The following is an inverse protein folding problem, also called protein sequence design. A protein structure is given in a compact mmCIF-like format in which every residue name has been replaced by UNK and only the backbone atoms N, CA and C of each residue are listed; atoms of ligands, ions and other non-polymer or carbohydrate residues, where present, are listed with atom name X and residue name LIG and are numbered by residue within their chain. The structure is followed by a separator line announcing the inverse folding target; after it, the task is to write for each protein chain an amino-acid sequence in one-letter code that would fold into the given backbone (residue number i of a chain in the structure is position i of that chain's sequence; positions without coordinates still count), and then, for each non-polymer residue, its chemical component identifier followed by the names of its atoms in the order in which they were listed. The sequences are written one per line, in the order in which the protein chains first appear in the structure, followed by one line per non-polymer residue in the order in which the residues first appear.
data_IF_546308841457
#
_entry.id   IF_546308841457
#
_cell.length_a   1.000
_cell.length_b   1.000
_cell.length_c   1.000
_cell.angle_alpha   90.00
_cell.angle_beta   90.00
_cell.angle_gamma   90.00
#
_symmetry.space_group_name_H-M   'P 1'
#
loop_
_entity.id
_entity.type
_entity.pdbx_description
1 polymer ?
#
# COMPACT_ATOMS: atom_id res chain seq x y z
N UNK A 1 -5.43 -58.63 -48.33
CA UNK A 1 -6.34 -57.11 -48.79
C UNK A 1 -6.75 -56.35 -48.03
N UNK A 2 -5.83 -55.70 -46.87
CA UNK A 2 -7.14 -54.84 -46.37
C UNK A 2 -8.01 -54.15 -45.95
N UNK A 3 -7.84 -53.70 -44.35
CA UNK A 3 -7.37 -52.49 -43.28
C UNK A 3 -8.46 -52.99 -42.15
N UNK A 4 -7.49 -53.01 -41.38
CA UNK A 4 -6.72 -52.08 -40.89
C UNK A 4 -7.84 -50.84 -39.80
N UNK A 5 -8.29 -50.99 -38.64
CA UNK A 5 -8.62 -49.69 -37.96
C UNK A 5 -8.23 -49.96 -36.31
N UNK A 6 -7.67 -48.64 -36.11
CA UNK A 6 -6.67 -48.48 -35.12
C UNK A 6 -7.63 -47.72 -33.73
N UNK A 7 -7.97 -48.11 -32.63
CA UNK A 7 -9.03 -47.67 -31.89
C UNK A 7 -7.93 -46.77 -31.18
N UNK A 8 -8.50 -45.69 -31.17
CA UNK A 8 -7.84 -44.32 -30.47
C UNK A 8 -8.07 -43.86 -29.34
N UNK A 9 -7.16 -44.20 -28.40
CA UNK A 9 -6.69 -43.82 -27.15
C UNK A 9 -6.43 -42.67 -26.77
N UNK A 10 -7.83 -41.59 -26.49
CA UNK A 10 -7.67 -40.34 -26.23
C UNK A 10 -7.03 -39.93 -25.33
N UNK A 11 -5.85 -39.29 -25.20
CA UNK A 11 -5.07 -38.91 -23.83
C UNK A 11 -5.57 -37.86 -23.44
N UNK A 12 -6.49 -38.39 -22.04
CA UNK A 12 -7.07 -37.39 -21.06
C UNK A 12 -5.88 -36.20 -20.64
N UNK A 13 -5.44 -34.99 -21.11
CA UNK A 13 -4.28 -34.38 -20.65
C UNK A 13 -5.26 -33.40 -19.37
N UNK A 14 -5.61 -33.82 -18.16
CA UNK A 14 -5.58 -32.34 -17.36
C UNK A 14 -5.05 -31.31 -17.81
N UNK A 15 -5.40 -30.13 -18.34
CA UNK A 15 -5.05 -28.71 -18.24
C UNK A 15 -5.40 -28.43 -17.18
N UNK A 16 -3.98 -28.19 -15.65
CA UNK A 16 -3.96 -27.81 -15.01
C UNK A 16 -3.71 -26.03 -15.02
N UNK A 17 -4.89 -25.57 -15.30
CA UNK A 17 -4.91 -24.02 -15.21
C UNK A 17 -4.67 -23.40 -13.98
N UNK A 18 -3.14 -23.32 -13.69
CA UNK A 18 -2.84 -22.32 -12.72
C UNK A 18 -4.08 -21.30 -12.51
N UNK A 19 -4.41 -20.91 -11.23
CA UNK A 19 -5.38 -20.05 -10.74
C UNK A 19 -4.37 -18.91 -10.68
N UNK A 20 -4.46 -18.09 -11.79
CA UNK A 20 -3.93 -16.47 -11.93
C UNK A 20 -4.32 -16.38 -11.01
N UNK A 21 -3.90 -16.03 -10.07
CA UNK A 21 -3.65 -15.12 -8.40
C UNK A 21 -4.15 -13.74 -9.38
N UNK A 22 -5.63 -13.23 -9.25
CA UNK A 22 -5.98 -11.90 -9.60
C UNK A 22 -5.17 -10.86 -9.30
N UNK A 23 -4.44 -10.35 -10.36
CA UNK A 23 -3.17 -9.35 -9.52
C UNK A 23 -4.33 -8.22 -9.45
N UNK A 24 -4.44 -8.36 -8.59
CA UNK A 24 -5.15 -6.33 -7.97
C UNK A 24 -4.27 -5.95 -8.37
N UNK A 25 -4.93 -5.31 -9.74
CA UNK A 25 -4.67 -4.02 -10.68
C UNK A 25 -4.43 -2.39 -9.91
N UNK A 26 -3.51 -2.38 -8.26
CA UNK A 26 -3.64 -1.45 -7.87
C UNK A 26 -3.55 -0.06 -8.62
N UNK A 27 -4.64 0.53 -8.13
CA UNK A 27 -4.93 2.07 -8.86
C UNK A 27 -3.90 2.85 -8.13
N UNK A 28 -3.03 2.76 -8.38
CA UNK A 28 -1.66 3.50 -8.11
C UNK A 28 -1.85 5.30 -8.11
N UNK A 29 -2.62 5.58 -9.46
CA UNK A 29 -2.79 6.69 -9.50
C UNK A 29 -3.68 7.52 -8.95
N UNK A 30 -4.62 6.71 -8.63
CA UNK A 30 -6.37 6.96 -8.12
C UNK A 30 -5.38 7.67 -6.75
N UNK A 31 -4.81 6.93 -5.88
CA UNK A 31 -4.25 6.85 -4.41
C UNK A 31 -3.41 7.74 -4.63
N UNK A 32 -2.92 8.52 -5.12
CA UNK A 32 -1.39 9.50 -5.28
C UNK A 32 -2.47 10.33 -5.93
N UNK A 33 -3.19 10.94 -5.72
CA UNK A 33 -3.69 12.24 -6.17
C UNK A 33 -3.55 12.74 -4.86
N UNK A 34 -4.05 12.27 -3.47
CA UNK A 34 -4.26 12.48 -2.23
C UNK A 34 -2.89 12.89 -1.84
N UNK A 35 -1.92 12.08 -2.49
CA UNK A 35 -0.47 12.47 -1.54
C UNK A 35 0.49 13.85 -1.98
N UNK A 36 1.51 13.72 -1.43
CA UNK A 36 2.06 15.39 -1.37
C UNK A 36 3.00 14.95 -2.43
N UNK A 37 3.44 16.06 -2.87
CA UNK A 37 4.38 16.14 -4.01
C UNK A 37 5.65 15.00 -4.53
N UNK A 38 6.01 15.37 -2.30
CA UNK A 38 7.60 14.29 -1.97
C UNK A 38 7.03 12.96 -2.12
N UNK A 39 6.19 12.54 -1.45
CA UNK A 39 5.41 10.99 -1.69
C UNK A 39 5.07 10.75 -2.53
N UNK A 40 4.45 11.20 -3.48
CA UNK A 40 4.43 11.11 -5.43
C UNK A 40 5.66 10.93 -6.44
N UNK A 41 6.70 11.23 -5.67
CA UNK A 41 8.49 10.85 -6.50
C UNK A 41 8.47 10.07 -5.68
N UNK A 42 8.10 9.98 -4.77
CA UNK A 42 8.90 8.34 -4.34
C UNK A 42 8.04 6.83 -5.15
N UNK A 43 7.23 7.11 -5.74
CA UNK A 43 6.46 6.24 -5.96
C UNK A 43 6.03 4.91 -5.02
N UNK A 44 5.79 5.37 -3.96
CA UNK A 44 5.38 4.33 -3.03
C UNK A 44 3.47 4.40 -2.69
N UNK A 45 2.63 3.40 -2.60
CA UNK A 45 1.37 3.49 -2.65
C UNK A 45 0.76 2.52 -1.68
N UNK A 46 -0.20 2.37 -1.23
CA UNK A 46 -0.95 1.77 -0.20
C UNK A 46 -1.35 0.45 -1.12
N UNK A 47 -0.95 -0.57 -0.56
CA UNK A 47 -1.56 -2.27 -1.21
C UNK A 47 0.12 -2.26 -1.92
N UNK A 48 1.38 -1.70 -2.19
CA UNK A 48 2.55 -1.91 -2.63
C UNK A 48 3.05 -3.09 -1.74
N UNK A 49 3.68 -4.21 -2.23
CA UNK A 49 4.26 -5.43 -1.79
C UNK A 49 5.86 -4.90 -1.47
N UNK A 50 6.17 -5.47 -0.10
CA UNK A 50 7.23 -5.17 0.71
C UNK A 50 8.44 -5.18 -0.35
N UNK A 51 8.18 -6.39 -1.29
CA UNK A 51 9.87 -6.65 -2.17
C UNK A 51 9.69 -5.80 -3.48
N UNK A 52 8.76 -5.02 -3.72
CA UNK A 52 8.37 -4.13 -4.71
C UNK A 52 9.45 -2.64 -4.01
N UNK A 53 8.74 -2.68 -2.97
CA UNK A 53 9.35 -1.32 -1.85
C UNK A 53 11.17 -1.32 -1.92
N UNK A 54 11.39 -2.29 -1.37
CA UNK A 54 13.05 -3.23 -1.53
C UNK A 54 14.17 -2.96 -3.03
N UNK A 55 12.77 -3.52 -3.65
CA UNK A 55 13.82 -3.63 -5.21
C UNK A 55 13.78 -1.96 -5.49
N UNK A 56 12.89 -1.09 -4.70
CA UNK A 56 13.24 0.34 -5.11
C UNK A 56 14.13 1.45 -4.36
N UNK A 57 14.44 0.91 -3.27
CA UNK A 57 15.05 1.53 -2.37
C UNK A 57 16.03 0.92 -1.86
N UNK A 58 16.60 -0.17 -2.55
CA UNK A 58 17.85 -1.39 -2.01
C UNK A 58 18.44 -0.43 -0.62
N UNK A 59 19.01 0.46 -0.35
CA UNK A 59 20.14 0.80 0.13
C UNK A 59 20.03 1.48 1.12
N UNK A 60 19.07 2.41 1.61
CA UNK A 60 18.43 3.29 2.23
C UNK A 60 17.14 2.91 3.50
N UNK A 61 16.93 1.41 3.36
CA UNK A 61 15.77 1.01 3.92
C UNK A 61 16.53 0.63 5.02
N UNK A 62 15.96 0.68 6.06
CA UNK A 62 16.47 -0.18 7.06
C UNK A 62 15.02 -0.93 7.64
N UNK A 63 14.85 -2.20 7.77
CA UNK A 63 14.05 -3.07 8.06
C UNK A 63 13.44 -3.82 9.49
N UNK A 64 12.88 -3.54 10.47
CA UNK A 64 12.50 -4.23 11.50
C UNK A 64 11.28 -4.69 11.46
N UNK A 65 11.61 -6.19 12.14
CA UNK A 65 10.38 -7.31 11.97
C UNK A 65 10.20 -7.88 13.14
N UNK A 66 10.72 -7.17 14.24
CA UNK A 66 10.40 -7.69 15.26
C UNK A 66 8.84 -7.89 16.34
N UNK A 67 7.96 -7.13 16.04
CA UNK A 67 6.86 -6.82 15.87
C UNK A 67 6.13 -8.45 15.35
N UNK A 68 5.52 -8.55 16.31
CA UNK A 68 4.48 -9.38 15.90
C UNK A 68 3.53 -9.79 14.97
N UNK A 69 3.36 -8.40 14.76
CA UNK A 69 2.09 -7.82 14.12
C UNK A 69 2.24 -7.27 12.72
N UNK A 70 3.36 -6.25 12.44
CA UNK A 70 4.01 -5.50 11.50
C UNK A 70 5.45 -6.06 10.83
N UNK A 71 5.68 -5.07 9.92
CA UNK A 71 6.97 -5.19 9.57
C UNK A 71 7.17 -4.17 9.33
N UNK A 72 8.02 -2.96 10.16
CA UNK A 72 8.03 -1.98 9.82
C UNK A 72 9.54 -1.87 8.77
N UNK A 73 9.47 -0.73 8.02
CA UNK A 73 10.45 -0.29 6.67
C UNK A 73 10.72 1.32 7.08
N UNK A 74 11.77 1.71 7.05
CA UNK A 74 12.61 3.50 7.56
C UNK A 74 13.40 3.89 6.46
N UNK A 75 13.01 4.94 6.39
CA UNK A 75 14.44 5.58 5.03
C UNK A 75 14.43 6.83 5.77
N UNK A 76 15.88 7.66 5.99
CA UNK A 76 16.01 9.26 5.81
C UNK A 76 14.92 9.87 4.46
N UNK A 77 14.88 11.07 4.96
CA UNK A 77 14.84 12.46 4.04
C UNK A 77 16.26 12.36 3.26
N UNK A 78 16.35 12.92 2.23
CA UNK A 78 17.42 14.21 1.70
C UNK A 78 16.65 15.71 2.09
N UNK A 79 15.86 16.01 2.49
CA UNK A 79 14.82 17.16 2.09
C UNK A 79 15.28 18.00 3.41
N UNK A 80 15.16 19.24 4.09
CA UNK A 80 15.06 19.53 5.16
C UNK A 80 14.23 19.79 5.95
N UNK A 81 12.77 19.56 5.09
CA UNK A 81 11.70 19.48 5.72
C UNK A 81 11.05 18.39 5.92
N UNK A 82 11.36 17.43 5.30
CA UNK A 82 11.22 15.73 5.33
C UNK A 82 11.61 15.15 6.33
N UNK A 83 11.89 14.66 7.98
CA UNK A 83 13.03 13.77 8.35
C UNK A 83 12.61 12.21 7.71
N UNK A 84 12.32 11.71 7.84
CA UNK A 84 12.02 10.38 7.69
C UNK A 84 10.30 9.77 6.94
N UNK A 85 10.71 8.69 5.88
CA UNK A 85 9.33 8.19 6.20
C UNK A 85 9.54 6.41 6.55
N UNK A 86 8.64 6.37 7.22
CA UNK A 86 7.97 4.74 7.68
C UNK A 86 7.09 4.09 6.64
N UNK A 87 7.27 3.11 6.77
CA UNK A 87 6.43 2.07 5.67
C UNK A 87 5.97 0.73 6.59
N UNK A 88 4.54 0.92 6.66
CA UNK A 88 4.01 -0.68 7.97
C UNK A 88 3.68 -1.43 7.03
N UNK A 89 3.63 -3.06 6.85
CA UNK A 89 3.38 -3.58 6.21
C UNK A 89 2.85 -4.91 6.96
N UNK A 90 1.82 -5.79 6.52
CA UNK A 90 1.33 -6.73 7.00
C UNK A 90 2.36 -7.82 7.06
N UNK A 91 1.89 -8.39 8.45
CA UNK A 91 2.91 -9.69 8.82
C UNK A 91 2.30 -10.89 8.06
N UNK A 92 2.18 -11.20 6.95
CA UNK A 92 1.79 -12.73 5.79
C UNK A 92 2.99 -12.97 4.90
N UNK A 93 2.70 -13.87 4.01
CA UNK A 93 3.33 -14.13 3.02
C UNK A 93 3.87 -13.74 2.55
N UNK A 94 2.78 -12.83 2.15
CA UNK A 94 2.94 -11.86 0.97
C UNK A 94 2.53 -10.54 1.52
N UNK A 95 3.74 -9.50 2.41
CA UNK A 95 3.27 -7.86 3.32
C UNK A 95 2.96 -7.30 2.04
N UNK A 96 2.16 -6.63 2.39
CA UNK A 96 1.22 -5.53 1.70
C UNK A 96 1.52 -4.24 2.24
N UNK A 97 2.17 -2.58 1.93
CA UNK A 97 2.11 -1.61 2.69
C UNK A 97 0.76 -1.24 3.01
N UNK A 98 0.27 -1.36 4.31
CA UNK A 98 -1.19 -0.58 4.97
C UNK A 98 -1.02 0.52 5.38
N UNK A 99 0.08 1.06 5.36
CA UNK A 99 0.56 2.44 6.23
C UNK A 99 1.87 3.38 6.32
N UNK A 100 1.88 4.43 5.61
CA UNK A 100 2.92 5.23 5.16
C UNK A 100 3.02 6.68 6.20
N UNK A 101 3.96 6.63 6.97
CA UNK A 101 4.13 7.98 7.69
C UNK A 101 5.16 8.73 7.25
N UNK A 102 4.75 10.15 7.01
CA UNK A 102 5.90 11.18 6.64
C UNK A 102 6.26 12.15 7.71
N UNK A 103 7.43 12.07 8.80
CA UNK A 103 8.08 12.55 9.58
C UNK A 103 8.35 13.87 8.95
N UNK A 104 8.12 15.17 9.37
CA UNK A 104 8.53 16.63 8.81
C UNK A 104 9.10 17.08 10.32
N UNK A 105 10.13 18.09 9.99
CA UNK A 105 11.30 18.43 10.64
C UNK A 105 10.03 19.59 11.98
N UNK A 106 8.91 20.36 11.61
CA UNK A 106 8.69 21.33 12.30
C UNK A 106 6.78 20.24 11.80
N UNK A 107 5.50 20.89 12.61
CA UNK A 107 4.20 20.53 12.46
C UNK A 107 4.12 21.33 12.32
N UNK A 108 4.23 23.00 12.21
CA UNK A 108 3.92 24.45 12.06
C UNK A 108 3.68 24.29 10.31
N UNK A 109 2.84 24.52 9.92
CA UNK A 109 1.05 24.39 8.79
C UNK A 109 1.24 23.31 8.34
N UNK A 110 1.78 22.04 9.26
CA UNK A 110 1.46 20.85 8.76
C UNK A 110 0.03 20.35 8.16
N UNK A 111 -1.05 20.50 8.93
CA UNK A 111 -2.45 20.71 9.17
C UNK A 111 -2.72 21.73 8.20
N UNK A 112 -2.83 23.01 7.88
CA UNK A 112 -2.40 23.77 6.83
C UNK A 112 -2.55 23.16 5.39
N UNK A 113 -1.27 22.65 5.49
CA UNK A 113 -0.85 21.82 4.45
C UNK A 113 -1.44 20.16 3.71
N UNK A 114 -2.29 19.38 4.66
CA UNK A 114 -2.98 18.89 4.62
C UNK A 114 -4.37 19.22 4.08
N UNK A 115 -4.84 20.29 4.68
CA UNK A 115 -6.15 20.59 4.17
C UNK A 115 -5.78 21.05 3.00
N UNK A 116 -4.60 22.13 2.47
CA UNK A 116 -4.65 22.86 1.31
C UNK A 116 -4.32 21.59 0.02
N UNK A 117 -4.18 20.45 0.14
CA UNK A 117 -3.93 19.39 -0.69
C UNK A 117 -5.33 18.52 -0.69
N UNK A 118 -6.05 18.06 0.14
CA UNK A 118 -7.32 16.97 0.75
C UNK A 118 -8.07 18.18 0.79
N UNK A 119 -8.38 18.97 0.92
CA UNK A 119 -9.74 20.05 1.12
C UNK A 119 -9.70 19.77 2.97
N UNK A 120 -11.25 20.23 2.97
CA UNK A 120 -11.87 20.08 4.23
C UNK A 120 -12.01 18.55 4.69
N UNK A 121 -11.28 18.17 6.14
CA UNK A 121 -11.50 16.99 6.55
C UNK A 121 -12.95 16.92 6.58
N UNK A 122 -13.29 15.31 6.44
CA UNK A 122 -14.91 15.08 6.01
C UNK A 122 -15.35 13.64 6.95
N UNK A 123 -14.21 13.69 8.59
CA UNK A 123 -14.86 12.85 9.49
C UNK A 123 -13.61 13.57 10.62
N UNK A 124 -14.20 14.50 11.29
CA UNK A 124 -13.37 14.74 12.12
C UNK A 124 -12.47 15.44 12.09
N UNK A 125 -11.13 15.36 12.51
CA UNK A 125 -10.00 16.08 12.26
C UNK A 125 -9.20 15.27 10.79
N UNK A 126 -10.07 14.24 10.55
CA UNK A 126 -9.16 13.49 9.47
C UNK A 126 -9.59 13.22 8.13
N UNK A 127 -9.44 12.39 7.28
CA UNK A 127 -10.29 12.37 5.83
C UNK A 127 -10.30 10.91 5.66
N UNK A 128 -11.54 10.41 5.03
CA UNK A 128 -11.99 8.90 5.01
C UNK A 128 -11.64 9.38 3.06
N UNK A 129 -11.28 8.14 2.49
CA UNK A 129 -11.20 8.17 1.09
C UNK A 129 -11.48 6.42 1.09
N UNK A 130 -13.10 6.66 0.38
CA UNK A 130 -13.94 5.37 0.04
C UNK A 130 -12.64 4.73 -0.89
N UNK A 131 -13.30 3.36 -0.66
CA UNK A 131 -12.74 2.41 -1.93
C UNK A 131 -12.90 2.91 -3.35
N UNK A 132 -14.20 3.05 -3.78
CA UNK A 132 -15.02 3.89 -4.94
C UNK A 132 -13.82 4.50 -5.57
N UNK A 133 -13.44 5.82 -4.66
CA UNK A 133 -12.68 6.39 -4.93
C UNK A 133 -11.35 6.63 -5.72
N UNK A 134 -10.46 5.54 -4.49
CA UNK A 134 -9.58 5.08 -5.13
C UNK A 134 -9.35 3.80 -6.05
N UNK A 135 -10.07 3.35 -6.34
CA UNK A 135 -10.16 2.11 -7.37
C UNK A 135 -9.50 0.84 -6.63
N UNK A 136 -10.20 0.78 -5.49
CA UNK A 136 -8.83 -0.46 -4.49
C UNK A 136 -10.64 -1.12 -3.81
N UNK A 137 -9.55 -2.22 -2.82
CA UNK A 137 -10.70 -3.06 -2.14
C UNK A 137 -10.61 -2.71 -0.61
N UNK A 138 -10.18 -1.74 -0.34
CA UNK A 138 -9.94 -0.82 0.95
C UNK A 138 -10.11 0.53 1.53
N UNK A 139 -10.27 1.25 2.42
CA UNK A 139 -10.23 2.83 2.27
C UNK A 139 -9.31 3.17 2.81
N UNK A 140 -9.02 4.48 2.36
CA UNK A 140 -7.66 4.88 2.97
C UNK A 140 -7.98 5.89 3.63
N UNK A 141 -7.61 6.11 5.09
CA UNK A 141 -7.60 7.03 6.17
C UNK A 141 -6.34 8.23 6.10
N UNK A 142 -6.52 9.18 6.04
CA UNK A 142 -5.76 10.24 6.31
C UNK A 142 -5.90 11.31 7.29
N UNK A 143 -4.77 11.32 8.04
CA UNK A 143 -4.62 12.65 9.63
C UNK A 143 -2.81 12.82 9.56
N UNK A 144 -2.81 14.23 10.51
CA UNK A 144 -1.72 14.67 10.85
C UNK A 144 -1.72 14.49 12.27
N UNK A 145 -0.40 14.29 13.14
CA UNK A 145 -0.56 14.21 14.44
C UNK A 145 0.87 14.51 14.67
N UNK A 146 0.93 15.43 15.45
CA UNK A 146 2.30 16.34 15.58
C UNK A 146 3.10 16.85 14.64
N UNK A 147 4.06 16.08 14.54
CA UNK A 147 5.23 16.16 13.25
C UNK A 147 4.63 15.29 11.89
N UNK A 148 3.14 14.53 12.21
CA UNK A 148 3.50 13.13 10.95
C UNK A 148 2.52 13.35 10.33
N UNK A 149 2.10 13.10 8.92
CA UNK A 149 1.09 13.08 8.25
C UNK A 149 1.19 11.52 7.67
N UNK A 150 0.20 11.17 8.18
CA UNK A 150 -0.15 9.47 8.09
C UNK A 150 -1.34 8.97 7.31
N UNK A 151 -0.91 8.28 6.16
CA UNK A 151 -1.99 7.71 5.56
C UNK A 151 -2.03 5.94 5.52
N UNK A 152 -3.28 5.36 5.79
CA UNK A 152 -3.20 3.88 6.30
C UNK A 152 -4.34 3.64 5.28
N UNK A 153 -4.88 2.37 5.07
CA UNK A 153 -5.89 1.55 4.81
C UNK A 153 -6.05 0.50 5.47
N UNK A 154 -7.75 0.39 5.04
CA UNK A 154 -7.88 -1.03 6.08
C UNK A 154 -8.16 -2.73 5.12
N UNK A 155 -6.27 -2.19 4.71
CA UNK A 155 -6.16 -4.01 4.01
C UNK A 155 -6.37 -4.80 5.34
N UNK A 156 -6.37 -6.21 4.53
CA UNK A 156 -6.60 -7.38 5.40
C UNK A 156 -5.30 -7.67 5.89
N UNK A 157 -5.00 -7.98 7.38
CA UNK A 157 -4.20 -8.33 7.67
C UNK A 157 -3.44 -6.28 9.10
N UNK A 158 -4.05 -5.63 8.72
CA UNK A 158 -3.98 -4.44 9.23
C UNK A 158 -3.91 -4.11 10.95
N UNK A 159 -3.22 -3.39 11.18
CA UNK A 159 -4.42 -2.57 12.42
C UNK A 159 -5.85 -2.28 12.29
N UNK A 160 -5.93 -1.64 10.85
CA UNK A 160 -7.00 -1.12 10.72
C UNK A 160 -8.25 -1.87 9.61
N UNK A 161 -8.14 -3.36 9.54
CA UNK A 161 -8.65 -4.26 8.66
C UNK A 161 -10.66 -3.93 9.54
N UNK A 162 -10.44 -3.63 10.51
CA UNK A 162 -11.96 -3.76 10.84
C UNK A 162 -12.51 -2.33 10.80
N UNK A 163 -12.40 -1.53 9.94
CA UNK A 163 -12.51 0.33 9.59
C UNK A 163 -11.41 1.01 10.57
N UNK A 164 -11.44 2.13 9.83
CA UNK A 164 -11.20 3.77 11.02
C UNK A 164 -12.66 3.94 12.09
N UNK A 165 -12.33 2.65 12.68
CA UNK A 165 -13.63 3.20 13.93
C UNK A 165 -13.17 4.27 14.68
N UNK A 166 -14.03 5.13 15.26
CA UNK A 166 -13.47 6.34 16.43
C UNK A 166 -13.60 5.39 17.90
#
# INVERSE_FOLDING_TARGET
MKHLFLIWLGLFTFLYIPNESSSLTISKGKQQQYFPKELKKRGVYLGMPLEKLKRKKKETLTLDTTSAFKIEASEPSTTDTIVSYTYLFTKSERPLLYQIIITYASMEGLHDSAIALLGAPNHNEEWRVDASDIKEDFTMGIWTFGQKWVYSSTLKGSEWEKGFSN
#
